data_IF_633840100693
#
_entry.id   IF_633840100693
#
_cell.length_a   1.000
_cell.length_b   1.000
_cell.length_c   1.000
_cell.angle_alpha   90.00
_cell.angle_beta   90.00
_cell.angle_gamma   90.00
#
_symmetry.space_group_name_H-M   'P 1'
#
loop_
_entity.id
_entity.type
_entity.pdbx_description
1 polymer ?
#
# COMPACT_ATOMS: atom_id res chain seq x y z
N UNK A 1 12.58 -23.10 6.93
CA UNK A 1 11.96 -21.40 7.85
C UNK A 1 11.44 -20.43 6.70
N UNK A 2 12.04 -20.54 5.71
CA UNK A 2 11.28 -19.96 4.48
C UNK A 2 9.80 -20.81 3.91
N UNK A 3 9.75 -21.72 4.25
CA UNK A 3 8.12 -22.14 3.47
C UNK A 3 7.37 -21.64 4.50
N UNK A 4 7.56 -21.42 5.86
CA UNK A 4 6.71 -20.56 6.62
C UNK A 4 6.44 -19.28 6.43
N UNK A 5 7.29 -18.45 6.16
CA UNK A 5 7.54 -17.35 5.49
C UNK A 5 6.28 -16.67 4.90
N UNK A 6 6.76 -17.24 3.71
CA UNK A 6 5.92 -17.63 2.39
C UNK A 6 4.44 -17.53 2.65
N UNK A 7 3.86 -18.72 3.34
CA UNK A 7 2.81 -19.11 3.77
C UNK A 7 1.64 -17.64 4.77
N UNK A 8 2.72 -16.98 5.33
CA UNK A 8 1.91 -16.14 6.24
C UNK A 8 2.76 -14.56 5.42
N UNK A 9 2.66 -14.14 4.60
CA UNK A 9 2.95 -13.37 3.78
C UNK A 9 1.70 -13.60 2.89
N UNK A 10 1.58 -14.78 2.28
CA UNK A 10 0.73 -15.23 0.54
C UNK A 10 -0.71 -14.78 2.26
N UNK A 11 -0.57 -15.17 3.21
CA UNK A 11 -1.65 -14.88 3.92
C UNK A 11 -2.12 -13.49 4.73
N UNK A 12 -1.15 -12.67 4.34
CA UNK A 12 -1.08 -11.44 4.71
C UNK A 12 -2.30 -10.40 3.09
N UNK A 13 -1.51 -10.60 2.53
CA UNK A 13 -1.71 -10.48 0.72
C UNK A 13 -3.16 -11.04 0.46
N UNK A 14 -3.50 -11.82 1.11
CA UNK A 14 -5.18 -12.62 0.91
C UNK A 14 -5.88 -11.77 1.73
N UNK A 15 -5.92 -11.15 3.16
CA UNK A 15 -6.39 -10.08 3.47
C UNK A 15 -6.29 -8.85 3.56
N UNK A 16 -6.37 -8.09 2.49
CA UNK A 16 -6.52 -6.90 1.64
C UNK A 16 -7.11 -5.69 2.90
N UNK A 17 -8.07 -6.21 3.14
CA UNK A 17 -9.07 -6.07 4.60
C UNK A 17 -8.62 -5.41 5.74
N UNK A 18 -7.33 -5.91 6.29
CA UNK A 18 -6.43 -6.00 7.35
C UNK A 18 -5.80 -4.23 7.02
N UNK A 19 -5.69 -3.67 6.03
CA UNK A 19 -5.37 -2.41 5.82
C UNK A 19 -6.21 -1.20 6.20
N UNK A 20 -7.28 -1.71 5.64
CA UNK A 20 -8.63 -1.09 5.91
C UNK A 20 -9.11 -0.25 7.93
N UNK A 21 -9.10 -2.18 8.28
CA UNK A 21 -9.19 -2.11 10.10
C UNK A 21 -8.27 -1.28 10.28
N UNK A 22 -6.60 -1.28 10.30
CA UNK A 22 -5.39 -0.39 10.74
C UNK A 22 -6.18 0.67 10.06
N UNK A 23 -6.45 1.28 9.13
CA UNK A 23 -6.42 2.90 8.56
C UNK A 23 -7.39 3.14 9.55
N UNK A 24 -8.43 2.39 9.64
CA UNK A 24 -9.43 2.95 10.72
C UNK A 24 -9.44 3.08 12.20
N UNK A 25 -8.73 2.22 12.89
CA UNK A 25 -7.98 2.48 14.20
C UNK A 25 -7.25 3.33 14.14
N UNK A 26 -6.27 4.13 13.24
CA UNK A 26 -5.48 5.42 12.95
C UNK A 26 -6.52 6.79 13.20
N UNK A 27 -7.55 6.27 12.60
CA UNK A 27 -8.68 7.31 11.77
C UNK A 27 -9.19 7.54 13.40
N UNK A 28 -9.87 6.52 13.80
CA UNK A 28 -10.12 6.08 15.53
C UNK A 28 -8.88 7.17 16.43
N UNK A 29 -8.01 6.89 16.20
CA UNK A 29 -7.03 7.31 17.27
C UNK A 29 -6.87 9.14 17.21
N UNK A 30 -7.08 9.42 15.89
CA UNK A 30 -6.92 10.94 15.33
C UNK A 30 -8.44 11.58 16.25
N UNK A 31 -9.55 10.98 16.17
CA UNK A 31 -10.54 11.69 16.63
C UNK A 31 -10.67 11.24 18.06
N UNK A 32 -9.83 10.81 18.28
CA UNK A 32 -9.37 10.63 20.29
C UNK A 32 -8.49 11.78 20.63
N UNK A 33 -7.74 12.07 19.93
CA UNK A 33 -6.51 13.07 19.81
C UNK A 33 -7.02 14.39 19.78
N UNK A 34 -8.05 14.70 19.18
CA UNK A 34 -8.59 15.65 18.58
C UNK A 34 -8.39 17.05 20.02
N UNK A 35 -8.67 16.36 21.24
CA UNK A 35 -8.61 17.92 21.74
C UNK A 35 -6.99 18.54 22.39
N UNK A 36 -6.38 18.12 21.16
CA UNK A 36 -4.76 18.45 21.60
C UNK A 36 -4.49 19.13 20.16
N UNK A 37 -5.48 19.34 19.24
CA UNK A 37 -5.16 20.15 17.71
C UNK A 37 -6.29 20.39 17.54
N UNK A 38 -6.69 22.16 17.81
CA UNK A 38 -7.26 22.83 16.95
C UNK A 38 -7.12 23.50 15.77
N UNK A 39 -7.33 22.84 14.85
CA UNK A 39 -7.14 23.11 13.38
C UNK A 39 -8.30 24.41 13.23
N UNK A 40 -7.97 25.76 12.42
CA UNK A 40 -8.79 26.71 11.45
C UNK A 40 -9.19 26.03 10.79
N UNK A 41 -10.86 26.44 10.36
CA UNK A 41 -11.40 26.50 8.64
C UNK A 41 -10.41 26.61 7.78
N UNK A 42 -9.79 27.55 7.81
CA UNK A 42 -8.42 27.62 6.00
C UNK A 42 -7.04 25.92 6.68
N UNK A 43 -6.51 26.08 7.57
CA UNK A 43 -5.97 24.82 7.68
C UNK A 43 -6.77 23.73 7.30
N UNK A 44 -7.76 22.86 7.47
CA UNK A 44 -8.46 22.26 6.65
C UNK A 44 -9.16 21.88 6.09
N UNK A 45 -8.96 23.10 4.94
CA UNK A 45 -9.32 23.34 3.65
C UNK A 45 -7.35 22.75 2.92
N UNK A 46 -6.77 23.31 3.77
CA UNK A 46 -5.57 23.18 2.91
C UNK A 46 -4.86 22.16 3.28
N UNK A 47 -5.18 21.05 4.39
CA UNK A 47 -5.10 19.71 4.86
C UNK A 47 -5.38 18.74 3.72
N UNK A 48 -6.95 18.85 3.84
CA UNK A 48 -7.44 17.82 2.58
C UNK A 48 -7.11 17.80 1.52
N UNK A 49 -6.83 19.40 1.02
CA UNK A 49 -5.91 19.81 -0.66
C UNK A 49 -4.72 18.91 -0.73
N UNK A 50 -4.11 18.82 0.53
CA UNK A 50 -2.81 18.47 0.38
C UNK A 50 -3.05 16.55 0.22
N UNK A 51 -4.35 16.34 1.40
CA UNK A 51 -4.51 14.27 1.18
C UNK A 51 -4.64 14.22 -0.36
N UNK A 52 -5.58 15.21 -0.78
CA UNK A 52 -6.44 14.78 -1.99
C UNK A 52 -4.94 14.92 -3.26
N UNK A 53 -3.89 16.06 -3.57
CA UNK A 53 -2.87 16.00 -4.02
C UNK A 53 -1.78 14.81 -3.73
N UNK A 54 -2.09 14.15 -2.50
CA UNK A 54 -1.00 13.31 -2.21
C UNK A 54 -1.51 11.71 -2.63
N UNK A 55 -3.10 11.57 -2.79
CA UNK A 55 -3.44 10.50 -3.41
C UNK A 55 -3.60 10.62 -4.79
N UNK A 56 -3.52 11.60 -5.55
CA UNK A 56 -3.55 11.83 -6.82
C UNK A 56 -1.56 11.50 -7.01
N UNK A 57 -0.77 11.84 -6.54
CA UNK A 57 0.73 11.10 -6.53
C UNK A 57 0.74 9.65 -6.33
N UNK A 58 0.08 9.13 -5.26
CA UNK A 58 -0.02 7.67 -5.10
C UNK A 58 -0.57 6.86 -6.04
N UNK A 59 -1.37 7.47 -6.62
CA UNK A 59 -2.45 6.80 -7.91
C UNK A 59 -1.51 7.13 -9.02
N UNK A 60 -0.71 8.22 -9.71
CA UNK A 60 0.04 8.48 -10.52
C UNK A 60 0.98 6.97 -10.66
N UNK A 61 1.49 6.99 -8.94
CA UNK A 61 3.02 6.30 -8.94
C UNK A 61 2.58 4.84 -9.43
N UNK A 62 1.55 4.30 -8.98
CA UNK A 62 0.96 3.07 -8.72
C UNK A 62 0.69 2.58 -9.98
N UNK A 63 -0.12 3.83 -10.92
CA UNK A 63 -0.21 3.12 -12.21
C UNK A 63 1.48 2.68 -13.22
N UNK A 64 1.86 3.93 -12.65
CA UNK A 64 3.21 4.00 -13.29
C UNK A 64 3.76 3.02 -13.00
N UNK A 65 4.01 2.11 -11.51
CA UNK A 65 4.67 0.82 -11.02
C UNK A 65 4.24 -0.18 -11.85
N UNK A 66 2.64 -0.13 -12.22
CA UNK A 66 2.02 -1.11 -12.60
C UNK A 66 2.67 -1.61 -14.28
N UNK A 67 2.49 -0.11 -14.99
CA UNK A 67 3.23 -0.16 -15.82
C UNK A 67 4.80 -0.51 -16.19
N UNK A 68 5.44 -0.07 -15.70
CA UNK A 68 6.93 -0.65 -15.59
C UNK A 68 7.33 -2.10 -15.37
N UNK A 69 6.36 -2.61 -14.57
CA UNK A 69 6.38 -4.13 -14.31
C UNK A 69 5.71 -4.84 -15.15
N UNK A 70 4.84 -4.50 -16.15
CA UNK A 70 4.04 -5.15 -17.63
C UNK A 70 4.72 -5.13 -18.61
N UNK A 71 6.04 -3.97 -18.66
CA UNK A 71 7.13 -3.91 -19.59
C UNK A 71 8.64 -4.37 -19.33
N UNK A 72 8.77 -4.70 -18.18
CA UNK A 72 9.78 -5.18 -17.76
C UNK A 72 10.35 -6.46 -18.28
N UNK A 73 11.59 -6.36 -19.32
CA UNK A 73 12.37 -7.14 -19.95
C UNK A 73 13.32 -7.85 -18.78
N UNK A 74 13.12 -8.24 -17.58
CA UNK A 74 14.29 -8.80 -16.75
C UNK A 74 14.12 -9.97 -16.53
N UNK A 75 14.49 -11.18 -16.59
CA UNK A 75 13.81 -12.41 -16.60
C UNK A 75 13.38 -12.66 -15.09
N UNK A 76 13.90 -12.36 -13.86
CA UNK A 76 13.49 -12.26 -12.77
C UNK A 76 12.13 -11.89 -12.47
N UNK A 77 11.75 -10.82 -13.32
CA UNK A 77 10.59 -9.61 -13.21
C UNK A 77 9.62 -10.23 -14.18
N UNK A 78 10.11 -11.06 -15.43
CA UNK A 78 9.09 -11.83 -15.74
C UNK A 78 8.62 -13.44 -15.17
N UNK A 79 9.47 -13.82 -14.45
CA UNK A 79 8.69 -15.03 -13.79
C UNK A 79 7.90 -14.79 -12.54
N UNK A 80 8.12 -13.82 -11.96
CA UNK A 80 7.41 -13.39 -10.50
C UNK A 80 6.03 -13.00 -11.45
N UNK A 81 6.10 -12.29 -12.47
CA UNK A 81 5.10 -11.66 -13.23
C UNK A 81 3.96 -12.79 -13.53
N UNK A 82 4.90 -13.59 -14.45
CA UNK A 82 3.90 -14.84 -14.23
C UNK A 82 3.31 -15.95 -13.62
N UNK A 83 4.35 -15.57 -12.39
CA UNK A 83 3.76 -16.77 -11.42
C UNK A 83 3.21 -16.53 -10.07
N UNK A 84 3.22 -14.79 -9.62
CA UNK A 84 2.34 -14.28 -9.44
C UNK A 84 1.25 -13.05 -9.36
N UNK A 85 0.87 -13.27 -11.22
CA UNK A 85 -0.09 -12.08 -11.69
C UNK A 85 -1.19 -12.13 -10.98
N UNK A 86 -1.70 -13.33 -10.70
CA UNK A 86 -3.29 -12.86 -9.92
C UNK A 86 -3.09 -11.92 -8.20
N UNK A 87 -2.25 -12.53 -7.94
CA UNK A 87 -1.94 -11.50 -6.66
C UNK A 87 -1.42 -10.20 -6.78
N UNK A 88 -0.52 -9.48 -8.20
CA UNK A 88 -0.36 -8.48 -8.12
C UNK A 88 -1.49 -7.82 -8.43
N UNK A 89 -2.01 -8.03 -9.99
CA UNK A 89 -3.19 -7.33 -10.43
C UNK A 89 -4.42 -6.88 -9.05
N UNK A 90 -4.80 -7.84 -8.12
CA UNK A 90 -5.73 -7.45 -7.17
C UNK A 90 -4.88 -6.62 -6.37
N UNK A 91 -3.76 -6.71 -6.22
CA UNK A 91 -3.00 -6.11 -4.82
C UNK A 91 -3.19 -4.38 -5.50
N UNK A 92 -2.47 -4.55 -7.21
CA UNK A 92 -2.89 -3.01 -7.87
C UNK A 92 -3.83 -2.62 -7.82
N UNK A 93 -5.10 -3.17 -8.36
CA UNK A 93 -6.71 -3.08 -8.39
C UNK A 93 -6.72 -2.11 -7.02
N UNK A 94 -6.66 -3.25 -5.60
CA UNK A 94 -7.17 -2.43 -4.73
C UNK A 94 -6.32 -0.96 -4.27
N UNK A 95 -4.94 -1.05 -4.83
CA UNK A 95 -4.20 0.26 -4.27
C UNK A 95 -4.84 1.70 -4.93
N UNK A 96 -5.20 0.95 -6.30
CA UNK A 96 -5.50 2.09 -7.23
C UNK A 96 -7.06 2.49 -6.92
N UNK A 97 -7.91 1.60 -6.70
CA UNK A 97 -9.43 2.09 -6.15
C UNK A 97 -9.59 2.52 -4.62
N UNK A 98 -8.30 2.16 -3.84
CA UNK A 98 -8.03 2.54 -2.56
C UNK A 98 -7.36 3.94 -2.77
N UNK A 99 -6.81 4.81 -3.56
CA UNK A 99 -6.31 6.32 -3.68
C UNK A 99 -7.59 6.98 -4.08
N UNK A 100 -8.27 6.47 -5.30
CA UNK A 100 -9.31 7.39 -6.07
C UNK A 100 -10.41 7.60 -4.73
N UNK A 101 -10.60 6.29 -4.10
CA UNK A 101 -11.85 6.31 -2.88
C UNK A 101 -10.94 7.53 -1.99
N UNK A 102 -10.36 7.24 -1.69
CA UNK A 102 -9.57 8.60 -0.62
C UNK A 102 -9.46 9.93 -1.19
N UNK A 103 -9.18 10.19 -2.47
CA UNK A 103 -8.86 11.23 -3.04
C UNK A 103 -10.59 11.85 -3.29
N UNK A 104 -11.11 10.75 -3.64
CA UNK A 104 -12.93 11.56 -3.45
C UNK A 104 -13.65 12.07 -2.46
N UNK A 105 -12.86 10.82 -0.96
CA UNK A 105 -13.23 11.36 -0.27
C UNK A 105 -12.77 12.62 0.51
N UNK A 106 -11.99 12.91 0.45
CA UNK A 106 -10.93 13.88 0.64
C UNK A 106 -11.94 15.26 0.16
N UNK A 107 -12.12 14.91 -1.24
CA UNK A 107 -12.96 16.19 -2.04
C UNK A 107 -14.03 16.53 -1.14
N UNK A 108 -14.89 15.47 -1.11
CA UNK A 108 -16.02 15.67 -0.66
C UNK A 108 -15.95 16.14 0.83
N UNK A 109 -15.25 15.70 1.59
CA UNK A 109 -15.03 16.11 2.96
C UNK A 109 -15.00 17.61 2.74
N UNK A 110 -14.20 18.39 2.25
CA UNK A 110 -13.99 19.85 1.93
C UNK A 110 -15.81 20.19 1.99
N UNK A 111 -16.79 19.66 1.67
CA UNK A 111 -18.25 20.28 1.62
C UNK A 111 -18.69 20.40 2.84
N UNK A 112 -17.73 19.42 3.55
CA UNK A 112 -18.21 19.53 5.36
C UNK A 112 -16.94 20.18 6.46
N UNK A 113 -16.27 20.87 5.79
CA UNK A 113 -15.00 21.12 6.70
C UNK A 113 -15.67 22.14 7.44
N UNK A 114 -16.59 23.14 7.12
CA UNK A 114 -17.37 23.89 8.55
C UNK A 114 -18.20 23.49 9.16
N UNK A 115 -18.97 22.69 8.87
CA UNK A 115 -19.91 21.96 9.76
C UNK A 115 -20.03 20.89 10.80
N UNK A 116 -18.58 20.10 9.83
CA UNK A 116 -18.39 18.69 10.81
C UNK A 116 -16.70 18.60 11.04
N UNK A 117 -15.99 19.49 11.18
CA UNK A 117 -14.66 19.69 11.27
C UNK A 117 -14.13 18.12 12.24
N UNK A 118 -14.46 17.75 13.08
CA UNK A 118 -14.15 16.10 13.57
C UNK A 118 -14.29 15.28 13.06
N UNK A 119 -15.33 15.41 11.84
CA UNK A 119 -15.36 14.22 10.56
C UNK A 119 -14.64 14.30 9.58
N UNK A 120 -14.28 15.57 9.29
CA UNK A 120 -13.04 16.25 8.02
C UNK A 120 -11.72 15.36 8.79
N UNK A 121 -11.22 15.74 10.10
CA UNK A 121 -9.99 15.48 10.27
C UNK A 121 -9.43 14.11 10.53
N UNK A 122 -11.09 13.11 10.87
CA UNK A 122 -10.67 11.48 11.03
C UNK A 122 -11.07 10.99 9.10
N UNK A 123 -11.16 11.64 8.38
CA UNK A 123 -11.28 10.97 6.76
C UNK A 123 -9.87 11.66 6.65
N UNK A 124 -9.35 12.86 6.90
CA UNK A 124 -7.50 13.07 6.29
C UNK A 124 -7.10 12.21 6.72
N UNK A 125 -7.10 11.69 8.31
CA UNK A 125 -6.14 10.43 8.93
C UNK A 125 -6.08 8.87 7.65
N UNK A 126 -7.36 8.73 7.62
CA UNK A 126 -8.07 7.87 6.81
C UNK A 126 -7.29 7.69 5.62
N UNK A 127 -7.58 8.56 5.06
CA UNK A 127 -7.40 8.74 3.85
C UNK A 127 -5.58 8.83 3.12
N UNK A 128 -4.87 9.38 4.41
CA UNK A 128 -3.44 9.37 4.72
C UNK A 128 -3.01 7.39 4.97
N UNK A 129 -3.39 7.12 5.64
CA UNK A 129 -3.09 5.92 6.49
C UNK A 129 -3.32 4.57 5.20
N UNK A 130 -4.53 4.57 4.80
CA UNK A 130 -5.03 3.31 3.83
C UNK A 130 -4.28 3.44 2.66
N UNK A 131 -3.66 4.70 1.91
CA UNK A 131 -2.36 4.24 0.81
C UNK A 131 -1.42 4.03 1.67
N UNK A 132 -1.11 4.66 2.72
CA UNK A 132 0.59 4.34 2.70
C UNK A 132 0.64 2.87 3.50
N UNK A 133 -0.62 2.40 4.26
CA UNK A 133 -0.34 0.93 4.65
C UNK A 133 -0.48 0.42 3.05
N UNK A 134 -1.35 0.09 2.26
CA UNK A 134 -1.00 -0.56 1.04
C UNK A 134 0.38 -0.66 0.66
N UNK A 135 0.78 0.75 0.35
CA UNK A 135 2.31 0.87 -0.33
C UNK A 135 3.35 0.07 0.30
N UNK A 136 3.63 0.41 1.54
CA UNK A 136 4.23 -0.46 2.13
C UNK A 136 4.36 -1.80 2.01
N UNK A 137 3.22 -2.63 1.84
CA UNK A 137 2.83 -3.94 1.79
C UNK A 137 3.27 -4.72 0.35
N UNK A 138 2.66 -3.93 -0.53
CA UNK A 138 3.49 -3.67 -1.97
C UNK A 138 4.51 -4.32 -1.70
N UNK A 139 5.21 -3.27 -1.18
CA UNK A 139 6.95 -2.93 -1.44
C UNK A 139 7.39 -4.02 -0.48
N UNK A 140 7.31 -4.44 0.91
CA UNK A 140 7.17 -5.22 0.95
C UNK A 140 7.34 -7.10 0.63
N UNK A 141 6.17 -6.73 0.31
CA UNK A 141 5.95 -8.56 -0.95
C UNK A 141 6.47 -8.46 -1.70
N UNK A 142 7.16 -7.36 -2.64
CA UNK A 142 8.23 -6.99 -3.97
C UNK A 142 9.44 -7.37 -3.86
N UNK A 143 10.02 -6.97 -2.32
CA UNK A 143 11.36 -7.25 -1.68
C UNK A 143 11.96 -8.65 -1.71
N UNK A 144 11.01 -9.52 -0.81
CA UNK A 144 10.52 -10.41 -0.76
C UNK A 144 10.59 -11.72 -1.77
N UNK A 145 9.48 -11.29 -2.21
CA UNK A 145 9.59 -12.39 -3.32
C UNK A 145 10.93 -12.19 -4.67
N UNK A 146 11.04 -11.27 -4.87
CA UNK A 146 11.75 -11.15 -5.42
C UNK A 146 13.47 -11.66 -4.58
N UNK A 147 13.29 -11.62 -3.72
CA UNK A 147 14.66 -12.03 -2.52
C UNK A 147 14.82 -13.74 -2.54
N UNK A 148 13.81 -14.41 -2.80
CA UNK A 148 13.35 -15.62 -2.89
C UNK A 148 13.34 -16.39 -4.05
N UNK A 149 13.21 -15.71 -4.99
CA UNK A 149 13.56 -16.34 -6.83
C UNK A 149 15.08 -16.02 -6.57
N UNK A 150 15.71 -15.47 -6.54
CA UNK A 150 17.34 -15.03 -6.74
C UNK A 150 17.80 -16.10 -6.02
N UNK A 151 17.20 -16.82 -4.81
CA UNK A 151 17.97 -17.47 -4.10
C UNK A 151 17.74 -18.70 -4.41
N UNK A 152 16.67 -19.28 -5.24
CA UNK A 152 15.96 -20.74 -5.66
C UNK A 152 16.74 -20.96 -7.56
N UNK A 153 17.35 -19.64 -7.88
CA UNK A 153 18.14 -19.62 -9.49
C UNK A 153 19.24 -19.80 -8.78
N UNK A 154 19.92 -19.62 -7.60
CA UNK A 154 21.60 -20.11 -7.85
C UNK A 154 21.68 -21.78 -7.85
N UNK A 155 22.49 -21.96 -8.89
CA UNK A 155 23.24 -23.21 -9.14
C UNK A 155 23.45 -24.02 -7.84
N UNK A 156 23.29 -25.14 -7.34
CA UNK A 156 23.45 -25.91 -6.31
C UNK A 156 24.90 -25.55 -6.09
N UNK A 157 25.53 -25.43 -5.11
CA UNK A 157 26.73 -25.45 -5.14
C UNK A 157 27.54 -26.97 -5.40
N UNK A 158 28.13 -27.42 -6.33
CA UNK A 158 28.56 -28.83 -6.60
C UNK A 158 29.12 -29.14 -5.01
N UNK A 159 28.78 -30.03 -4.59
CA UNK A 159 29.58 -30.83 -3.79
C UNK A 159 30.80 -30.62 -3.97
N UNK A 160 31.77 -30.28 -2.89
CA UNK A 160 33.25 -30.50 -3.03
C UNK A 160 33.46 -32.35 -3.26
N UNK A 161 33.93 -32.60 -3.74
CA UNK A 161 34.30 -33.53 -3.79
C UNK A 161 34.96 -34.13 -2.86
N UNK A 162 34.44 -35.04 -1.81
CA UNK A 162 35.20 -35.93 -0.55
C UNK A 162 35.98 -36.74 -2.01
N UNK A 163 37.48 -36.18 -1.61
CA UNK A 163 38.70 -37.28 -2.12
C UNK A 163 38.40 -38.28 -1.37
N UNK A 164 38.71 -39.25 -2.19
CA UNK A 164 38.37 -40.71 -1.24
C UNK A 164 39.77 -40.54 -0.42
#
# INVERSE_FOLDING_TARGET
MQRRRDRVKDWWLRHLGLDCVVASAIAIAAWLAWPTADLGVAERFALLATVATFDGLVLAASTFSAQMMSQASNPLAVKVRRLHRPLINRTSRATLSGSLMCAAGALTALFGASTWPHVVDTVAAFCVALPVLRGLRAVDWFVIVSLSEEVDDRPATPARGLKP
#
